data_IF_604671163492
#
_entry.id   IF_604671163492
#
_cell.length_a   1.000
_cell.length_b   1.000
_cell.length_c   1.000
_cell.angle_alpha   90.00
_cell.angle_beta   90.00
_cell.angle_gamma   90.00
#
_symmetry.space_group_name_H-M   'P 1'
#
loop_
_entity.id
_entity.type
_entity.pdbx_description
1 polymer ?
#
# COMPACT_ATOMS: atom_id res chain seq x y z
N UNK A 1 15.58 -1.58 -9.38
CA UNK A 1 16.35 -0.31 -8.52
C UNK A 1 15.96 -1.29 -6.80
N UNK A 2 17.51 -1.05 -6.08
CA UNK A 2 18.05 -1.82 -5.13
C UNK A 2 17.31 -1.60 -4.22
N UNK A 3 16.09 -2.23 -3.56
CA UNK A 3 15.02 -2.25 -2.20
C UNK A 3 16.31 -2.39 -1.17
N UNK A 4 17.18 -1.07 -0.57
CA UNK A 4 17.94 -1.06 0.54
C UNK A 4 19.25 -0.90 0.38
N UNK A 5 19.68 0.17 0.36
CA UNK A 5 21.28 0.92 0.24
C UNK A 5 21.64 0.77 1.81
N UNK A 6 22.93 1.26 2.33
CA UNK A 6 24.04 1.29 3.40
C UNK A 6 23.08 2.30 4.26
N UNK A 7 21.82 2.35 5.03
CA UNK A 7 21.29 3.37 5.39
C UNK A 7 19.62 3.73 5.30
N UNK A 8 19.40 2.72 4.44
CA UNK A 8 17.86 2.08 4.79
C UNK A 8 17.02 1.70 5.35
N UNK A 9 16.46 2.85 6.03
CA UNK A 9 15.64 2.02 7.33
C UNK A 9 14.19 1.51 7.15
N UNK A 10 14.14 0.98 5.68
CA UNK A 10 12.61 0.99 5.57
C UNK A 10 11.85 1.52 5.61
N UNK A 11 11.43 3.19 5.84
CA UNK A 11 10.64 4.07 5.64
C UNK A 11 10.00 4.12 6.70
N UNK A 12 10.30 3.60 8.02
CA UNK A 12 9.20 3.46 9.02
C UNK A 12 8.57 4.74 9.73
N UNK A 13 9.54 5.59 9.42
CA UNK A 13 8.70 7.36 9.98
C UNK A 13 7.71 7.31 9.04
N UNK A 14 7.61 7.15 7.55
CA UNK A 14 7.41 7.66 6.28
C UNK A 14 5.94 6.46 6.57
N UNK A 15 5.95 5.22 7.02
CA UNK A 15 4.87 4.09 7.24
C UNK A 15 3.88 4.76 8.43
N UNK A 16 4.40 5.25 9.27
CA UNK A 16 3.99 5.75 10.72
C UNK A 16 3.00 7.11 10.10
N UNK A 17 3.63 7.84 9.47
CA UNK A 17 2.61 9.02 8.82
C UNK A 17 1.61 8.96 8.08
N UNK A 18 2.10 7.51 7.05
CA UNK A 18 1.12 7.17 6.05
C UNK A 18 -0.06 6.49 7.40
N UNK A 19 -0.26 5.39 7.82
CA UNK A 19 -0.89 5.44 8.83
C UNK A 19 -1.70 6.00 9.51
N UNK A 20 -1.32 6.68 10.14
CA UNK A 20 -1.57 8.01 10.81
C UNK A 20 -2.70 9.27 9.84
N UNK A 21 -2.46 9.00 8.79
CA UNK A 21 -3.06 9.81 7.30
C UNK A 21 -4.51 8.64 7.39
N UNK A 22 -4.43 7.48 7.28
CA UNK A 22 -5.34 6.98 7.00
C UNK A 22 -6.37 6.44 8.27
N UNK A 23 -5.63 6.62 9.24
CA UNK A 23 -6.38 6.44 10.90
C UNK A 23 -7.16 7.92 11.03
N UNK A 24 -6.68 8.86 10.60
CA UNK A 24 -7.50 9.66 10.78
C UNK A 24 -8.69 10.12 10.29
N UNK A 25 -8.71 9.51 8.88
CA UNK A 25 -9.58 9.67 7.99
C UNK A 25 -10.78 8.16 8.70
N UNK A 26 -10.44 7.85 9.49
CA UNK A 26 -11.16 6.90 10.08
C UNK A 26 -11.24 5.02 8.82
N UNK A 27 -9.74 5.43 8.22
CA UNK A 27 -9.39 3.72 7.54
C UNK A 27 -8.59 3.17 8.74
N UNK A 28 -9.31 1.66 8.67
CA UNK A 28 -8.28 0.81 9.80
C UNK A 28 -7.22 0.47 8.49
N UNK A 29 -5.62 0.67 8.98
CA UNK A 29 -4.36 0.24 8.56
C UNK A 29 -3.33 -0.53 9.45
N UNK A 30 -3.04 -1.80 8.98
CA UNK A 30 -2.11 -1.84 9.74
C UNK A 30 -0.58 -1.71 8.82
N UNK A 31 1.00 -1.80 9.93
CA UNK A 31 2.06 -1.97 8.90
C UNK A 31 3.03 -2.75 10.19
N UNK A 32 3.71 -3.15 9.42
CA UNK A 32 4.78 -4.30 10.26
C UNK A 32 5.74 -2.70 10.94
N UNK A 33 5.63 -2.74 11.96
CA UNK A 33 6.45 -2.04 13.12
C UNK A 33 7.80 -2.97 13.23
N UNK A 34 8.58 -3.42 12.30
CA UNK A 34 10.55 -3.63 12.13
C UNK A 34 10.72 -2.77 10.88
N UNK A 35 12.32 -2.70 11.45
CA UNK A 35 13.09 -1.28 10.56
C UNK A 35 13.77 -1.92 9.32
N UNK A 36 13.80 -3.46 9.33
CA UNK A 36 13.81 -4.31 8.17
C UNK A 36 13.11 -5.58 8.26
N UNK A 37 12.12 -5.43 7.92
CA UNK A 37 10.32 -6.40 7.50
C UNK A 37 11.17 -6.87 6.37
N UNK A 38 11.33 -8.14 6.92
CA UNK A 38 11.32 -9.50 5.33
C UNK A 38 10.29 -9.18 4.08
N UNK A 39 10.30 -8.71 3.19
CA UNK A 39 9.92 -8.46 1.73
C UNK A 39 8.69 -9.20 1.96
N UNK A 40 9.38 -10.43 1.75
CA UNK A 40 7.74 -12.03 1.32
C UNK A 40 6.81 -11.73 2.49
N UNK A 41 7.20 -11.33 4.09
CA UNK A 41 6.34 -11.43 4.77
C UNK A 41 5.41 -9.95 4.93
N UNK A 42 5.78 -9.09 4.09
CA UNK A 42 5.03 -7.84 3.97
C UNK A 42 3.66 -7.96 3.03
N UNK A 43 4.70 -8.91 1.69
CA UNK A 43 3.82 -9.31 0.49
C UNK A 43 2.78 -10.37 1.18
N UNK A 44 2.56 -11.32 1.99
CA UNK A 44 2.14 -12.44 2.41
C UNK A 44 0.77 -11.60 3.68
N UNK A 45 1.32 -10.39 4.36
CA UNK A 45 0.38 -9.67 5.11
C UNK A 45 -0.18 -9.36 4.64
N UNK A 46 -0.13 -8.17 3.46
CA UNK A 46 -0.64 -7.85 2.35
C UNK A 46 -1.84 -8.25 1.54
N UNK A 47 -1.76 -9.99 1.29
CA UNK A 47 -2.63 -10.63 0.55
C UNK A 47 -4.12 -11.03 1.86
N UNK A 48 -3.76 -10.73 3.23
CA UNK A 48 -4.92 -10.70 4.04
C UNK A 48 -5.80 -9.26 4.10
N UNK A 49 -5.00 -8.58 3.39
CA UNK A 49 -6.26 -7.22 3.29
C UNK A 49 -6.45 -6.48 1.70
N UNK A 50 -7.44 -5.96 1.86
CA UNK A 50 -7.88 -5.51 0.31
C UNK A 50 -7.00 -4.63 -0.57
N UNK A 51 -6.61 -3.76 0.18
CA UNK A 51 -5.69 -3.11 0.03
C UNK A 51 -3.92 -2.88 0.51
N UNK A 52 -3.15 -2.58 -0.31
CA UNK A 52 -1.51 -2.80 -0.20
C UNK A 52 -1.11 -1.11 -0.89
N UNK A 53 -0.75 -0.25 0.53
CA UNK A 53 -0.02 0.55 0.09
C UNK A 53 1.80 0.36 0.33
N UNK A 54 1.98 0.63 -0.61
CA UNK A 54 3.62 0.60 -1.08
C UNK A 54 4.35 1.97 -1.29
N UNK A 55 5.20 1.54 -0.66
CA UNK A 55 6.14 2.86 0.17
C UNK A 55 7.49 2.84 -0.62
N UNK A 56 7.71 3.35 -1.69
CA UNK A 56 9.38 3.70 -2.62
C UNK A 56 9.92 5.04 -2.14
N UNK A 57 11.11 4.76 -2.23
CA UNK A 57 11.71 6.29 -1.25
C UNK A 57 11.72 7.17 -2.89
N UNK A 58 11.81 6.87 -4.21
CA UNK A 58 11.86 7.75 -4.71
C UNK A 58 10.36 8.28 -5.05
N UNK A 59 9.02 7.66 -4.55
CA UNK A 59 7.90 7.66 -4.74
C UNK A 59 8.01 8.63 -3.66
N UNK A 60 8.28 8.71 -2.51
CA UNK A 60 8.33 9.58 -1.05
C UNK A 60 8.59 10.63 -1.06
N UNK A 61 9.59 10.79 -2.18
CA UNK A 61 10.41 11.95 -1.96
C UNK A 61 10.10 12.82 -3.38
N UNK A 62 9.26 12.48 -4.37
CA UNK A 62 8.19 12.93 -4.66
C UNK A 62 6.85 13.03 -4.30
N UNK A 63 6.62 13.41 -3.34
CA UNK A 63 5.55 13.11 -2.50
C UNK A 63 3.87 12.38 -2.94
N UNK A 64 4.65 11.15 -3.47
CA UNK A 64 3.37 10.11 -3.96
C UNK A 64 3.76 8.54 -3.29
N UNK A 65 2.56 8.19 -3.45
CA UNK A 65 2.67 6.77 -3.03
C UNK A 65 1.79 5.43 -3.58
N UNK A 66 2.44 4.47 -3.61
CA UNK A 66 1.56 3.42 -5.02
C UNK A 66 0.63 3.00 -4.02
N UNK A 67 -0.90 2.74 -4.52
CA UNK A 67 -2.09 1.85 -4.03
C UNK A 67 -2.20 0.52 -5.04
N UNK A 68 -2.00 -0.97 -4.21
CA UNK A 68 -2.56 -1.59 -5.16
C UNK A 68 -3.87 -2.39 -4.55
N UNK A 69 -4.04 -3.56 -5.08
CA UNK A 69 -5.22 -3.87 -5.05
C UNK A 69 -4.52 -5.68 -4.59
N UNK A 70 -4.97 -5.70 -3.05
CA UNK A 70 -3.86 -7.03 -3.17
C UNK A 70 -4.37 -8.34 -2.82
N UNK A 71 -5.86 -8.22 -3.23
CA UNK A 71 -6.62 -9.57 -3.77
C UNK A 71 -6.53 -9.93 -5.17
N UNK A 72 -6.36 -8.70 -5.94
CA UNK A 72 -6.16 -9.23 -7.36
C UNK A 72 -5.11 -10.02 -7.82
N UNK A 73 -5.09 -11.30 -7.01
CA UNK A 73 -3.74 -12.19 -7.29
C UNK A 73 -4.38 -13.38 -7.53
N UNK A 74 -4.06 -13.85 -8.85
CA UNK A 74 -4.49 -15.31 -9.79
C UNK A 74 -5.46 -15.05 -10.83
N UNK A 75 -5.74 -14.10 -11.35
CA UNK A 75 -6.09 -14.14 -12.91
C UNK A 75 -5.78 -13.85 -13.69
N UNK A 76 -6.21 -13.95 -15.23
CA UNK A 76 -5.96 -13.39 -16.37
C UNK A 76 -5.33 -11.92 -16.52
N UNK A 77 -5.75 -11.05 -15.80
CA UNK A 77 -5.34 -9.59 -15.24
C UNK A 77 -4.16 -9.03 -15.00
N UNK A 78 -3.13 -9.98 -14.11
CA UNK A 78 -2.32 -9.83 -13.03
C UNK A 78 -1.23 -8.75 -13.80
N UNK A 79 -0.92 -8.84 -15.16
CA UNK A 79 0.02 -8.45 -16.53
C UNK A 79 0.16 -6.65 -15.90
N UNK A 80 -0.92 -6.08 -16.06
CA UNK A 80 -1.24 -4.95 -16.38
C UNK A 80 -1.33 -3.64 -14.20
N UNK A 81 -1.73 -4.89 -13.44
CA UNK A 81 -1.92 -3.69 -11.61
C UNK A 81 -0.56 -4.20 -11.29
N UNK A 82 0.72 -3.02 -11.66
CA UNK A 82 1.56 -2.83 -10.64
C UNK A 82 0.66 -2.06 -9.61
N UNK A 83 0.18 -1.16 -9.39
CA UNK A 83 -0.35 -0.44 -8.42
C UNK A 83 -0.16 1.02 -9.12
N UNK A 84 -1.48 1.71 -8.53
CA UNK A 84 -1.16 3.31 -9.01
C UNK A 84 -0.61 4.24 -8.67
N UNK A 85 0.30 5.02 -8.86
CA UNK A 85 0.96 6.34 -8.16
C UNK A 85 -0.43 7.24 -7.83
N UNK A 86 -0.04 7.44 -6.30
CA UNK A 86 -1.25 8.63 -5.91
C UNK A 86 -0.33 9.70 -4.88
N UNK A 87 -0.74 10.62 -5.33
CA UNK A 87 -0.21 11.84 -4.50
C UNK A 87 -0.82 11.67 -3.11
N UNK A 88 0.07 11.90 -2.29
CA UNK A 88 0.03 11.65 -0.32
C UNK A 88 -0.71 12.33 -0.18
N UNK A 89 -1.55 13.39 -1.16
CA UNK A 89 -2.58 14.58 -0.01
C UNK A 89 -3.82 13.79 -0.80
N UNK A 90 -3.88 12.99 -1.82
CA UNK A 90 -5.29 12.21 -2.06
C UNK A 90 -5.01 10.59 -1.93
N UNK A 91 -4.24 10.80 -0.69
CA UNK A 91 -4.41 8.71 -0.21
C UNK A 91 -5.27 8.56 0.15
N UNK A 92 -5.92 9.22 0.88
CA UNK A 92 -7.26 8.77 1.86
C UNK A 92 -8.44 8.44 0.63
N UNK A 93 -8.73 9.70 -0.13
CA UNK A 93 -10.04 9.55 -0.77
C UNK A 93 -9.30 7.91 -2.14
N UNK A 94 -8.38 8.13 -2.49
CA UNK A 94 -8.26 7.06 -3.51
C UNK A 94 -8.01 5.81 -2.62
N UNK A 95 -7.56 5.54 -1.74
CA UNK A 95 -7.78 4.46 -0.52
C UNK A 95 -9.40 4.18 -0.09
N UNK A 96 -10.21 5.43 0.02
CA UNK A 96 -12.06 4.93 -0.08
C UNK A 96 -12.02 4.79 -1.41
N UNK A 97 -12.04 4.86 -2.37
CA UNK A 97 -12.47 4.85 -3.45
C UNK A 97 -11.83 3.18 -3.85
N UNK A 98 -10.69 2.82 -3.96
CA UNK A 98 -10.35 1.60 -4.76
C UNK A 98 -11.28 0.51 -3.01
N UNK A 99 -11.35 1.17 -2.06
CA UNK A 99 -11.89 -0.13 -1.04
C UNK A 99 -13.49 -0.24 -1.51
N UNK A 100 -13.97 0.79 -1.66
CA UNK A 100 -15.26 0.90 -2.09
C UNK A 100 -15.58 -0.33 -3.62
N UNK A 101 -14.87 0.37 -4.78
CA UNK A 101 -14.74 -0.54 -5.98
C UNK A 101 -14.77 -2.29 -5.39
N UNK A 102 -13.51 -2.41 -4.52
CA UNK A 102 -13.42 -3.60 -4.06
C UNK A 102 -14.70 -4.54 -3.19
N UNK A 103 -14.91 -3.57 -2.55
CA UNK A 103 -16.29 -3.90 -1.71
C UNK A 103 -17.73 -3.90 -2.88
N UNK A 104 -17.52 -3.53 -3.79
CA UNK A 104 -18.61 -3.48 -4.54
C UNK A 104 -18.95 -5.02 -5.73
N UNK A 105 -17.47 -5.04 -6.16
CA UNK A 105 -16.80 -6.39 -6.60
C UNK A 105 -17.17 -7.20 -5.67
N UNK A 106 -17.24 -7.73 -4.55
CA UNK A 106 -17.15 -9.01 -3.79
C UNK A 106 -19.00 -9.17 -3.70
N UNK A 107 -20.01 -8.22 -4.22
CA UNK A 107 -21.25 -8.59 -3.96
C UNK A 107 -22.39 -9.31 -5.39
N UNK A 108 -21.09 -9.45 -6.12
CA UNK A 108 -21.66 -10.13 -7.59
C UNK A 108 -21.63 -11.64 -7.52
N UNK A 109 -21.12 -12.32 -6.51
CA UNK A 109 -21.09 -13.76 -6.32
C UNK A 109 -22.23 -14.60 -5.72
#
# INVERSE_FOLDING_TARGET
>A
MAAGGKGFDGLLAERMEVARQLWDAGIRAEFTAKVKPKMLQQFNAAKEVPVAVILGQEEMEAGQVRLKDARAGDGDKVEKDRGRLVSRENLVEEVMSLLSKIALEEGED
#
